data_IF_248275871827
#
_entry.id   IF_248275871827
#
_cell.length_a   1.000
_cell.length_b   1.000
_cell.length_c   1.000
_cell.angle_alpha   90.00
_cell.angle_beta   90.00
_cell.angle_gamma   90.00
#
_symmetry.space_group_name_H-M   'P 1'
#
loop_
_entity.id
_entity.type
_entity.pdbx_description
1 polymer ?
#
# COMPACT_ATOMS: atom_id res chain seq x y z
N UNK A 1 6.54 -64.67 25.76
CA UNK A 1 5.92 -63.02 25.40
C UNK A 1 4.65 -63.27 26.07
N UNK A 2 4.48 -62.33 27.14
CA UNK A 2 2.91 -62.50 27.56
C UNK A 2 1.99 -61.81 26.82
N UNK A 3 0.79 -62.31 26.38
CA UNK A 3 -0.20 -60.89 25.69
C UNK A 3 -0.64 -60.12 26.26
N UNK A 4 -0.02 -59.49 27.96
CA UNK A 4 -0.49 -58.43 28.13
C UNK A 4 0.64 -57.58 27.42
N UNK A 5 1.45 -58.04 27.41
CA UNK A 5 3.41 -57.58 27.09
C UNK A 5 3.00 -57.21 25.60
N UNK A 6 1.89 -58.02 24.84
CA UNK A 6 1.94 -57.46 23.11
C UNK A 6 0.92 -56.56 23.29
N UNK A 7 -0.11 -56.52 24.09
CA UNK A 7 -1.25 -55.57 24.21
C UNK A 7 -0.98 -54.07 24.61
N UNK A 8 0.01 -54.02 25.45
CA UNK A 8 0.58 -52.66 26.18
C UNK A 8 1.31 -52.41 25.39
N UNK A 9 2.13 -52.87 24.00
CA UNK A 9 3.16 -52.20 22.75
C UNK A 9 2.36 -51.86 22.13
N UNK A 10 1.09 -52.49 21.94
CA UNK A 10 0.40 -52.09 20.43
C UNK A 10 -0.17 -50.78 21.00
N UNK A 11 -0.57 -50.01 22.42
CA UNK A 11 -1.46 -48.96 22.85
C UNK A 11 -0.55 -47.91 22.92
N UNK A 12 0.67 -48.32 23.50
CA UNK A 12 1.88 -47.26 23.85
C UNK A 12 2.15 -46.66 22.06
N UNK A 13 2.35 -47.52 21.19
CA UNK A 13 2.62 -47.39 20.01
C UNK A 13 1.41 -46.65 19.36
N UNK A 14 0.00 -47.31 19.44
CA UNK A 14 -0.78 -45.33 19.38
C UNK A 14 -1.04 -44.53 19.21
N UNK A 15 -0.69 -44.55 20.82
CA UNK A 15 -0.93 -43.18 21.58
C UNK A 15 0.22 -42.07 20.92
N UNK A 16 1.03 -42.87 20.98
CA UNK A 16 2.79 -42.19 20.34
C UNK A 16 2.31 -41.66 19.21
N UNK A 17 1.56 -42.54 18.10
CA UNK A 17 1.00 -42.03 16.29
C UNK A 17 0.15 -40.88 16.59
N UNK A 18 -0.94 -40.99 17.91
CA UNK A 18 -1.76 -39.76 18.17
C UNK A 18 -1.21 -38.60 18.64
N UNK A 19 -0.17 -38.49 19.13
CA UNK A 19 0.44 -36.98 20.19
C UNK A 19 1.19 -36.93 18.99
N UNK A 20 1.81 -37.56 18.01
CA UNK A 20 3.13 -37.10 16.75
C UNK A 20 1.76 -36.37 15.96
N UNK A 21 0.54 -36.86 15.42
CA UNK A 21 -0.52 -35.95 14.79
C UNK A 21 -0.37 -34.71 15.20
N UNK A 22 -0.98 -34.56 16.64
CA UNK A 22 -1.77 -33.53 16.84
C UNK A 22 -0.37 -32.88 16.80
N UNK A 23 1.32 -33.19 17.24
CA UNK A 23 2.21 -32.21 17.28
C UNK A 23 2.11 -31.57 15.76
N UNK A 24 1.99 -32.53 14.73
CA UNK A 24 2.08 -31.57 13.07
C UNK A 24 0.92 -31.15 12.89
N UNK A 25 -0.08 -31.17 13.42
CA UNK A 25 -1.38 -30.61 13.15
C UNK A 25 -1.49 -28.93 13.83
N UNK A 26 -0.95 -28.95 14.95
CA UNK A 26 -0.82 -27.52 15.73
C UNK A 26 0.43 -27.01 15.34
N UNK A 27 1.58 -27.40 14.67
CA UNK A 27 2.57 -27.11 14.30
C UNK A 27 2.23 -26.37 13.11
N UNK A 28 1.46 -26.96 11.87
CA UNK A 28 1.08 -26.48 10.46
C UNK A 28 -0.07 -24.95 11.20
N UNK A 29 -0.82 -25.22 12.02
CA UNK A 29 -1.81 -24.37 12.25
C UNK A 29 -1.45 -23.32 13.01
N UNK A 30 -0.56 -23.45 13.53
CA UNK A 30 0.08 -22.22 14.10
C UNK A 30 1.19 -21.34 13.10
N UNK A 31 1.95 -22.23 12.42
CA UNK A 31 2.53 -21.67 10.70
C UNK A 31 2.04 -21.04 10.00
N UNK A 32 0.76 -21.36 10.25
CA UNK A 32 -0.52 -21.21 8.84
C UNK A 32 -0.84 -19.59 9.53
N UNK A 33 -0.96 -19.46 10.56
CA UNK A 33 -1.75 -18.36 11.70
C UNK A 33 -0.59 -17.11 11.59
N UNK A 34 0.90 -17.77 11.89
CA UNK A 34 1.59 -16.88 11.91
C UNK A 34 2.29 -16.42 10.52
N UNK A 35 2.51 -16.81 9.58
CA UNK A 35 2.26 -16.37 7.82
C UNK A 35 0.97 -15.64 7.56
N UNK A 36 0.28 -15.41 7.95
CA UNK A 36 -1.16 -14.99 7.21
C UNK A 36 -0.78 -13.53 7.18
N UNK A 37 -0.56 -13.16 8.14
CA UNK A 37 -0.76 -11.34 7.69
C UNK A 37 0.25 -10.67 6.61
N UNK A 38 1.62 -11.97 6.74
CA UNK A 38 2.29 -11.84 5.46
C UNK A 38 1.88 -11.35 4.12
N UNK A 39 0.95 -12.91 3.97
CA UNK A 39 -0.07 -13.44 2.72
C UNK A 39 -0.65 -12.32 2.33
N UNK A 40 -1.73 -11.86 3.64
CA UNK A 40 -2.75 -10.74 3.24
C UNK A 40 -1.87 -9.52 2.66
N UNK A 41 -0.68 -8.93 3.08
CA UNK A 41 -0.08 -8.10 2.69
C UNK A 41 0.33 -8.61 1.39
N UNK A 42 1.32 -9.64 0.73
CA UNK A 42 1.85 -9.61 -0.36
C UNK A 42 0.43 -9.37 -1.29
N UNK A 43 -0.90 -10.13 -0.93
CA UNK A 43 -1.76 -9.99 -1.76
C UNK A 43 -2.78 -8.46 -1.55
N UNK A 44 -2.26 -7.49 -0.74
CA UNK A 44 -2.79 -6.23 -1.04
C UNK A 44 -1.58 -5.08 -1.63
N UNK A 45 -0.30 -5.68 -1.65
CA UNK A 45 0.50 -5.55 -3.04
C UNK A 45 0.54 -5.47 -4.11
N UNK A 46 0.16 -6.78 -4.21
CA UNK A 46 -0.20 -7.19 -5.67
C UNK A 46 -1.62 -6.54 -6.40
N UNK A 47 -2.38 -6.61 -5.67
CA UNK A 47 -3.65 -5.78 -6.19
C UNK A 47 -3.44 -4.32 -6.27
N UNK A 48 -2.76 -3.51 -5.29
CA UNK A 48 -2.56 -2.38 -4.84
C UNK A 48 -1.80 -1.39 -5.81
N UNK A 49 -1.73 -1.09 -6.95
CA UNK A 49 -0.75 -0.86 -8.10
C UNK A 49 -0.57 1.11 -7.40
N UNK A 50 -0.95 1.88 -6.54
CA UNK A 50 -1.14 2.87 -6.45
C UNK A 50 -0.49 2.69 -4.34
N UNK A 51 0.51 3.70 -4.25
CA UNK A 51 0.38 3.70 -2.90
C UNK A 51 -0.60 4.20 -1.44
N UNK A 52 -1.39 5.43 -2.34
CA UNK A 52 -2.52 5.84 -1.28
C UNK A 52 -3.32 4.36 -1.39
N UNK A 53 -3.43 4.14 -1.83
CA UNK A 53 -4.79 3.06 -2.47
C UNK A 53 -4.78 1.81 -1.24
N UNK A 54 -3.78 1.69 -0.57
CA UNK A 54 -3.32 0.51 0.26
C UNK A 54 -4.62 0.28 1.19
N UNK A 55 -5.12 1.40 1.97
CA UNK A 55 -5.70 1.43 3.12
C UNK A 55 -7.46 0.47 2.23
N UNK A 56 -7.40 0.79 1.03
CA UNK A 56 -8.80 0.85 0.77
C UNK A 56 -8.81 -0.90 0.83
N UNK A 57 -8.06 -1.87 0.39
CA UNK A 57 -8.08 -2.88 0.07
C UNK A 57 -7.41 -3.30 1.60
N UNK A 58 -6.94 -2.90 2.79
CA UNK A 58 -6.43 -3.91 3.90
C UNK A 58 -7.65 -4.22 4.73
N UNK A 59 -8.86 -4.43 3.78
CA UNK A 59 -10.12 -5.22 4.45
C UNK A 59 -9.74 -7.02 3.78
N UNK A 60 -8.97 -7.09 2.63
CA UNK A 60 -8.40 -8.54 2.30
C UNK A 60 -7.84 -9.61 4.20
N UNK A 61 -7.17 -8.29 5.20
CA UNK A 61 -6.73 -9.00 6.57
C UNK A 61 -8.21 -9.67 7.34
N UNK A 62 -9.34 -8.96 7.12
CA UNK A 62 -10.40 -10.20 7.74
C UNK A 62 -10.17 -11.37 6.70
N UNK A 63 -10.22 -11.67 5.37
CA UNK A 63 -10.07 -13.24 5.40
C UNK A 63 -9.21 -14.03 5.94
N UNK A 64 -8.26 -14.04 6.51
CA UNK A 64 -7.32 -14.62 7.29
C UNK A 64 -7.49 -14.93 8.75
N UNK A 65 -8.67 -13.89 9.13
CA UNK A 65 -9.40 -14.12 10.61
C UNK A 65 -8.92 -15.89 11.21
N UNK A 66 -9.84 -16.52 10.35
CA UNK A 66 -10.73 -17.75 10.46
C UNK A 66 -9.27 -18.82 10.16
N UNK A 67 -8.22 -18.67 10.12
CA UNK A 67 -6.65 -18.97 10.59
C UNK A 67 -6.27 -19.11 11.79
N UNK A 68 -6.26 -17.45 11.95
CA UNK A 68 -5.65 -17.44 13.56
C UNK A 68 -6.51 -17.92 14.85
N UNK A 69 -8.42 -17.47 14.69
CA UNK A 69 -9.55 -17.91 15.45
C UNK A 69 -9.48 -20.02 15.04
N UNK A 70 -8.70 -20.12 14.18
CA UNK A 70 -8.70 -22.17 14.14
C UNK A 70 -7.25 -22.29 15.24
N UNK A 71 -6.16 -21.29 15.13
CA UNK A 71 -5.27 -21.57 15.92
C UNK A 71 -5.72 -21.41 17.38
N UNK A 72 -6.66 -20.77 17.60
CA UNK A 72 -7.44 -19.90 19.12
C UNK A 72 -7.64 -21.37 19.27
N UNK A 73 -9.01 -21.49 18.94
CA UNK A 73 -10.09 -22.53 19.31
C UNK A 73 -9.09 -24.17 19.90
N UNK A 74 -8.04 -24.26 18.66
CA UNK A 74 -7.43 -25.45 18.96
C UNK A 74 -6.55 -25.77 20.15
N UNK A 75 -5.71 -24.05 20.02
CA UNK A 75 -5.15 -24.62 21.81
C UNK A 75 -5.95 -24.36 23.03
N UNK A 76 -7.15 -24.26 22.85
CA UNK A 76 -8.16 -24.08 24.16
C UNK A 76 -8.87 -25.59 23.99
N UNK A 77 -8.54 -26.64 22.96
CA UNK A 77 -9.13 -27.76 22.89
C UNK A 77 -8.15 -28.89 23.64
N UNK A 78 -6.81 -28.92 23.18
CA UNK A 78 -5.96 -29.39 23.88
C UNK A 78 -5.36 -28.85 25.14
N UNK A 79 -5.75 -27.40 25.39
CA UNK A 79 -5.61 -27.00 26.97
C UNK A 79 -6.67 -27.94 27.50
N UNK A 80 -7.80 -27.96 27.57
CA UNK A 80 -8.79 -29.05 27.97
C UNK A 80 -8.66 -30.55 27.90
N UNK A 81 -7.69 -30.76 26.96
CA UNK A 81 -7.44 -32.03 27.21
C UNK A 81 -5.84 -32.33 27.79
N UNK A 82 -5.47 -31.42 29.03
CA UNK A 82 -4.39 -31.24 29.57
C UNK A 82 -3.09 -31.11 28.67
N UNK A 83 -2.94 -30.87 27.83
CA UNK A 83 -1.56 -30.91 26.87
C UNK A 83 -1.35 -28.98 27.23
N UNK A 84 0.18 -28.89 26.68
CA UNK A 84 0.70 -27.74 26.59
C UNK A 84 0.75 -27.03 25.53
N UNK A 85 0.06 -26.57 24.76
CA UNK A 85 -0.02 -25.67 23.82
C UNK A 85 -0.14 -24.33 23.70
N UNK A 86 -0.02 -23.88 24.79
CA UNK A 86 -0.13 -22.28 24.89
C UNK A 86 0.38 -21.55 23.66
N UNK A 87 1.57 -21.81 23.03
CA UNK A 87 2.11 -21.17 21.76
C UNK A 87 0.46 -20.92 20.33
N UNK A 88 -0.07 -21.97 20.76
CA UNK A 88 -1.20 -21.91 19.40
C UNK A 88 -2.22 -21.02 20.34
N UNK A 89 -2.79 -20.59 21.35
CA UNK A 89 -3.54 -19.63 22.12
C UNK A 89 -2.78 -18.51 21.91
N UNK A 90 -1.77 -18.07 22.11
CA UNK A 90 -0.94 -16.76 22.42
C UNK A 90 -1.07 -16.23 20.56
N UNK A 91 -0.09 -17.31 19.50
CA UNK A 91 0.01 -16.68 18.22
C UNK A 91 -2.08 -16.66 17.70
N UNK A 92 -2.69 -17.11 18.14
CA UNK A 92 -4.72 -17.33 17.54
C UNK A 92 -4.38 -15.49 18.17
N UNK A 93 -4.50 -15.38 19.56
CA UNK A 93 -4.82 -14.13 20.08
C UNK A 93 -4.40 -13.29 19.40
N UNK A 94 -3.09 -12.57 19.46
CA UNK A 94 -2.12 -11.96 19.28
C UNK A 94 -2.30 -11.65 17.44
N UNK A 95 -2.22 -12.69 16.96
CA UNK A 95 -2.30 -12.25 15.01
C UNK A 95 -4.22 -12.12 15.15
N UNK A 96 -5.35 -12.82 15.30
CA UNK A 96 -6.34 -12.14 15.01
C UNK A 96 -6.28 -10.64 15.34
N UNK A 97 -5.85 -10.21 16.58
CA UNK A 97 -5.80 -9.19 16.72
C UNK A 97 -5.21 -7.60 15.95
N UNK A 98 -3.77 -8.46 15.67
CA UNK A 98 -3.37 -7.75 13.90
C UNK A 98 -4.20 -7.50 13.06
N UNK A 99 -4.82 -8.71 12.56
CA UNK A 99 -5.81 -8.89 11.19
C UNK A 99 -6.97 -8.13 11.36
N UNK A 100 -7.42 -8.11 12.46
CA UNK A 100 -8.89 -7.76 12.91
C UNK A 100 -7.92 -5.46 12.74
N UNK A 101 -6.95 -5.11 13.64
CA UNK A 101 -6.43 -3.94 13.97
C UNK A 101 -6.30 -3.22 12.18
N UNK A 102 -5.71 -3.79 11.26
CA UNK A 102 -5.29 -3.71 9.92
C UNK A 102 -6.72 -3.86 8.84
N UNK A 103 -7.00 -5.02 9.44
CA UNK A 103 -8.37 -5.06 8.67
C UNK A 103 -9.54 -3.61 8.71
N UNK A 104 -9.16 -3.13 9.84
CA UNK A 104 -10.45 -2.03 9.97
C UNK A 104 -9.94 -0.66 9.65
N UNK A 105 -8.39 -0.96 9.04
CA UNK A 105 -7.44 1.03 8.52
C UNK A 105 -8.53 0.86 7.16
N UNK A 106 -8.98 0.09 6.07
CA UNK A 106 -10.19 0.47 5.25
C UNK A 106 -11.09 1.27 5.84
N UNK A 107 -11.80 1.08 6.74
CA UNK A 107 -12.95 1.90 7.21
C UNK A 107 -12.14 3.15 8.42
N UNK A 108 -11.58 3.33 8.92
CA UNK A 108 -10.59 4.36 9.34
C UNK A 108 -10.33 5.49 8.68
N UNK A 109 -10.19 4.99 7.37
CA UNK A 109 -9.27 6.12 6.08
C UNK A 109 -9.89 5.80 4.66
N UNK A 110 -11.20 5.54 5.22
CA UNK A 110 -12.31 5.87 3.64
C UNK A 110 -12.50 6.97 3.14
N UNK A 111 -12.37 8.12 4.55
CA UNK A 111 -13.00 9.73 3.88
C UNK A 111 -12.04 10.09 4.03
N UNK A 112 -10.59 9.60 4.49
CA UNK A 112 -9.83 10.57 4.52
C UNK A 112 -9.43 11.30 2.71
N UNK A 113 -9.65 10.84 1.85
CA UNK A 113 -9.69 11.06 0.18
C UNK A 113 -10.93 11.89 -0.35
N UNK A 114 -10.59 12.63 -0.64
CA UNK A 114 -11.62 12.90 -1.31
C UNK A 114 -11.27 12.89 -2.88
N UNK A 115 -12.47 12.05 -3.41
CA UNK A 115 -12.98 12.13 -4.82
C UNK A 115 -13.28 13.33 -5.52
N UNK A 116 -11.89 14.01 -5.46
CA UNK A 116 -12.13 15.50 -6.09
C UNK A 116 -11.41 15.21 -7.41
N UNK A 117 -12.14 15.21 -8.75
CA UNK A 117 -11.07 15.72 -9.66
C UNK A 117 -10.70 17.01 -10.08
N UNK A 118 -10.63 18.03 -9.21
CA UNK A 118 -10.72 19.05 -9.24
C UNK A 118 -8.87 19.58 -9.99
N UNK A 119 -7.72 18.76 -9.32
CA UNK A 119 -6.77 18.59 -9.42
C UNK A 119 -6.44 18.14 -10.96
N UNK A 120 -7.05 17.27 -11.43
CA UNK A 120 -6.68 16.74 -12.49
C UNK A 120 -7.24 17.49 -13.91
N UNK A 121 -8.35 17.93 -13.48
CA UNK A 121 -8.96 19.08 -14.50
C UNK A 121 -8.20 20.28 -14.53
N UNK A 122 -7.24 20.71 -13.64
CA UNK A 122 -6.40 21.95 -13.71
C UNK A 122 -5.30 21.82 -14.66
N UNK A 123 -4.43 20.27 -14.19
CA UNK A 123 -3.35 19.38 -15.48
C UNK A 123 -3.84 19.77 -16.18
N UNK A 124 -4.78 18.95 -16.92
CA UNK A 124 -5.60 19.28 -17.88
C UNK A 124 -5.84 20.26 -18.41
N UNK A 125 -6.10 21.25 -18.28
CA UNK A 125 -6.50 22.62 -18.96
C UNK A 125 -5.16 23.32 -19.10
N UNK A 126 -4.13 23.28 -17.95
CA UNK A 126 -3.02 24.20 -17.79
C UNK A 126 -1.64 23.55 -18.84
N UNK A 127 -1.64 22.02 -18.84
CA UNK A 127 -1.10 21.56 -19.62
C UNK A 127 -1.60 21.38 -21.41
N UNK A 128 -2.49 21.88 -21.18
CA UNK A 128 -2.89 21.54 -22.23
C UNK A 128 -2.97 19.35 -23.31
N UNK A 129 -2.91 19.31 -22.28
CA UNK A 129 -3.10 17.08 -21.80
C UNK A 129 -4.40 16.93 -21.82
N UNK A 130 -4.65 15.88 -23.08
CA UNK A 130 -5.65 14.99 -22.89
C UNK A 130 -5.59 13.78 -21.58
N UNK A 131 -5.67 14.16 -20.44
CA UNK A 131 -5.91 12.66 -19.69
C UNK A 131 -6.02 11.73 -19.68
N UNK A 132 -6.29 10.25 -20.16
CA UNK A 132 -7.11 9.28 -20.20
C UNK A 132 -8.19 8.93 -19.36
N UNK A 133 -9.03 8.00 -19.94
CA UNK A 133 -10.26 7.74 -18.81
C UNK A 133 -9.54 6.99 -17.47
N UNK A 134 -10.14 7.94 -16.15
CA UNK A 134 -9.43 7.09 -14.96
C UNK A 134 -10.09 6.03 -14.71
N UNK A 135 -9.57 5.03 -13.78
CA UNK A 135 -10.45 4.03 -13.30
C UNK A 135 -10.61 4.66 -11.69
N UNK A 136 -10.06 5.29 -11.11
CA UNK A 136 -9.96 6.06 -10.18
C UNK A 136 -9.01 6.84 -9.86
N UNK A 137 -9.45 8.01 -8.74
CA UNK A 137 -8.84 9.72 -8.70
C UNK A 137 -9.26 9.45 -6.83
N UNK A 138 -7.87 9.46 -6.58
CA UNK A 138 -8.17 9.98 -5.17
C UNK A 138 -7.08 11.04 -4.57
N UNK A 139 -8.05 12.27 -3.48
CA UNK A 139 -7.26 13.48 -3.41
C UNK A 139 -7.01 13.54 -1.82
N UNK A 140 -5.94 13.31 -0.98
CA UNK A 140 -5.68 13.93 0.00
C UNK A 140 -5.57 15.49 0.25
N UNK A 141 -6.32 16.31 0.60
CA UNK A 141 -5.86 17.63 1.58
C UNK A 141 -5.18 17.35 2.66
N UNK A 142 -3.46 17.41 2.33
CA UNK A 142 -2.80 17.48 3.47
C UNK A 142 -2.86 18.73 3.93
N UNK A 143 -2.66 19.69 3.86
CA UNK A 143 -2.18 20.97 4.44
C UNK A 143 -0.98 21.22 5.44
N UNK A 144 -0.06 20.51 5.06
CA UNK A 144 1.02 20.19 5.50
C UNK A 144 2.35 21.38 5.15
N UNK A 145 2.91 21.45 6.51
CA UNK A 145 3.85 22.62 6.07
C UNK A 145 5.08 21.60 6.18
N UNK A 146 5.95 22.21 4.63
CA UNK A 146 7.83 22.25 4.85
C UNK A 146 8.32 22.54 5.10
N UNK A 147 9.87 22.24 4.93
CA UNK A 147 10.65 23.76 5.59
C UNK A 147 10.90 24.59 5.00
N UNK A 148 10.75 24.69 3.56
CA UNK A 148 11.01 25.67 2.49
C UNK A 148 9.06 25.75 1.80
N UNK A 149 8.08 25.22 2.42
CA UNK A 149 6.65 25.81 1.50
C UNK A 149 5.89 24.87 2.34
N UNK A 150 5.13 24.49 1.37
CA UNK A 150 3.22 24.00 2.39
C UNK A 150 2.61 23.25 1.02
N UNK A 151 2.28 22.07 1.21
CA UNK A 151 1.53 20.76 0.42
C UNK A 151 0.21 21.10 0.49
N UNK A 152 -0.77 21.52 -0.42
CA UNK A 152 -2.00 21.38 -0.16
C UNK A 152 -2.53 20.20 -0.60
N UNK A 153 -2.37 19.48 -2.04
CA UNK A 153 -3.23 18.16 -1.92
C UNK A 153 -2.07 17.40 -2.54
N UNK A 154 -2.71 16.34 -2.48
CA UNK A 154 -1.82 14.52 -3.23
C UNK A 154 -3.06 14.56 -3.73
N UNK A 155 -2.92 14.24 -4.96
CA UNK A 155 -3.88 13.08 -5.73
C UNK A 155 -3.22 12.41 -6.88
N UNK A 156 -3.65 10.99 -6.48
CA UNK A 156 -3.36 9.57 -6.81
C UNK A 156 -4.53 9.58 -8.25
N UNK A 157 -4.01 8.93 -8.94
CA UNK A 157 -4.98 8.68 -10.54
C UNK A 157 -4.86 7.06 -10.99
N UNK A 158 -5.42 6.34 -10.84
CA UNK A 158 -5.46 4.94 -11.70
C UNK A 158 -5.98 5.57 -13.09
N UNK A 159 -5.08 4.60 -14.20
CA UNK A 159 -5.61 5.03 -15.64
C UNK A 159 -6.29 3.10 -15.61
N UNK A 160 -6.96 2.66 -17.02
CA UNK A 160 -7.43 2.04 -17.51
C UNK A 160 -5.96 1.22 -18.26
N UNK A 161 -5.84 0.41 -18.21
CA UNK A 161 -4.81 -0.78 -18.48
C UNK A 161 -5.05 -0.17 -20.37
N UNK A 162 -5.94 -0.29 -20.41
CA UNK A 162 -6.62 -0.74 -22.06
C UNK A 162 -6.77 0.63 -22.71
N UNK A 163 -6.56 1.81 -22.17
CA UNK A 163 -6.42 3.43 -22.50
C UNK A 163 -5.36 4.23 -22.44
N UNK A 164 -4.48 3.82 -21.49
CA UNK A 164 -3.15 4.28 -21.14
C UNK A 164 -2.35 4.44 -22.43
N UNK A 165 -2.11 3.55 -23.21
CA UNK A 165 -0.35 3.02 -24.17
C UNK A 165 -0.79 4.65 -25.18
N UNK A 166 -2.06 4.94 -25.37
CA UNK A 166 -1.76 6.34 -26.46
C UNK A 166 -1.37 7.77 -25.81
N UNK A 167 -1.57 7.78 -24.15
CA UNK A 167 -1.45 8.87 -23.37
C UNK A 167 0.19 8.64 -23.18
N UNK A 168 0.65 7.04 -22.86
CA UNK A 168 2.10 7.25 -22.34
C UNK A 168 2.96 7.48 -24.38
N UNK A 169 2.66 6.91 -24.81
CA UNK A 169 3.24 7.41 -26.34
C UNK A 169 3.28 8.80 -26.63
N UNK A 170 2.18 9.49 -25.91
CA UNK A 170 2.19 11.37 -25.99
C UNK A 170 3.40 11.61 -25.06
N UNK A 171 3.48 11.33 -23.48
CA UNK A 171 4.32 11.71 -22.88
C UNK A 171 5.47 11.47 -23.42
N UNK A 172 5.95 10.23 -24.02
CA UNK A 172 7.20 10.17 -24.11
C UNK A 172 7.85 11.04 -25.47
N UNK A 173 6.72 10.99 -26.08
CA UNK A 173 7.01 11.60 -26.93
C UNK A 173 7.21 13.62 -26.87
N UNK A 174 6.70 14.00 -25.84
CA UNK A 174 6.57 15.38 -25.19
C UNK A 174 8.06 15.88 -24.66
N UNK A 175 8.88 17.00 -24.78
CA UNK A 175 9.99 17.08 -23.90
C UNK A 175 9.74 17.52 -23.24
N UNK A 176 8.44 18.27 -22.40
CA UNK A 176 8.31 18.85 -21.24
C UNK A 176 8.41 17.24 -20.13
N UNK A 177 8.29 16.03 -20.83
CA UNK A 177 7.97 15.42 -19.16
C UNK A 177 9.58 14.95 -19.08
N UNK A 178 9.62 15.30 -17.99
CA UNK A 178 11.59 14.71 -17.68
C UNK A 178 11.68 13.14 -17.05
N UNK A 179 12.15 11.98 -17.40
CA UNK A 179 12.57 11.22 -17.07
C UNK A 179 13.55 10.80 -15.82
N UNK A 180 14.20 12.27 -15.82
CA UNK A 180 14.80 12.03 -14.39
C UNK A 180 14.86 14.00 -14.04
N UNK A 181 14.45 14.34 -13.06
CA UNK A 181 14.59 15.39 -12.51
C UNK A 181 15.87 16.40 -12.52
N UNK A 182 16.40 17.50 -13.00
CA UNK A 182 17.84 17.83 -12.88
C UNK A 182 18.29 17.98 -11.75
N UNK A 183 19.09 18.24 -11.27
CA UNK A 183 19.89 18.38 -9.76
C UNK A 183 18.95 20.24 -9.15
N UNK A 184 19.59 20.68 -10.71
CA UNK A 184 19.41 22.44 -10.53
C UNK A 184 17.75 22.62 -10.14
N UNK A 185 16.76 21.59 -10.37
CA UNK A 185 15.60 21.58 -10.10
C UNK A 185 15.03 21.27 -8.58
N UNK A 186 15.91 20.51 -7.90
CA UNK A 186 15.28 20.07 -6.73
C UNK A 186 14.71 21.36 -5.66
N UNK A 187 14.94 22.58 -5.83
CA UNK A 187 15.14 23.59 -5.07
C UNK A 187 13.25 23.88 -5.15
N UNK A 188 12.87 23.37 -6.37
CA UNK A 188 11.24 23.45 -6.79
C UNK A 188 10.45 22.26 -6.71
N UNK A 189 11.65 21.08 -6.89
CA UNK A 189 10.71 19.81 -7.00
C UNK A 189 9.89 19.61 -5.78
N UNK A 190 8.73 18.75 -5.81
CA UNK A 190 7.35 18.14 -4.66
C UNK A 190 8.73 17.98 -3.50
N UNK A 191 7.96 17.72 -2.53
CA UNK A 191 8.18 17.67 -1.48
C UNK A 191 8.15 15.68 -1.36
N UNK A 192 7.30 15.43 -1.82
CA UNK A 192 7.01 13.87 -2.15
C UNK A 192 7.84 13.09 -2.04
N UNK A 193 8.11 12.26 -1.27
CA UNK A 193 8.80 10.99 -0.78
C UNK A 193 8.94 9.70 -1.98
N UNK A 194 8.85 10.15 -3.20
CA UNK A 194 8.80 9.45 -4.19
C UNK A 194 9.09 9.90 -6.10
N UNK A 195 9.82 11.17 -5.93
CA UNK A 195 10.22 11.19 -7.32
C UNK A 195 11.03 10.02 -8.12
N UNK A 196 11.64 9.30 -6.95
CA UNK A 196 12.75 8.42 -7.46
C UNK A 196 11.70 7.04 -8.37
N UNK A 197 10.48 7.03 -7.74
CA UNK A 197 9.55 5.85 -8.41
C UNK A 197 9.00 6.48 -9.44
N UNK A 198 9.06 7.48 -9.98
CA UNK A 198 8.33 8.26 -11.39
C UNK A 198 9.19 7.63 -12.81
N UNK A 199 8.48 7.43 -14.27
CA UNK A 199 9.49 6.82 -15.09
C UNK A 199 9.22 8.32 -16.11
N UNK A 200 8.10 9.41 -15.10
CA UNK A 200 8.20 10.27 -15.97
C UNK A 200 7.64 11.46 -14.83
N UNK A 201 7.96 12.91 -14.96
CA UNK A 201 7.96 14.15 -14.29
C UNK A 201 7.71 15.27 -14.99
N UNK A 202 6.82 16.34 -14.20
CA UNK A 202 6.45 17.38 -15.04
C UNK A 202 6.44 18.48 -13.87
N UNK A 203 7.06 19.45 -13.69
CA UNK A 203 6.73 20.85 -13.21
C UNK A 203 6.25 22.24 -13.60
N UNK A 204 5.15 22.51 -13.45
CA UNK A 204 4.52 23.50 -13.69
C UNK A 204 4.34 24.98 -12.41
N UNK A 205 4.66 25.73 -12.92
CA UNK A 205 4.66 26.53 -12.29
C UNK A 205 3.42 27.45 -12.62
N UNK A 206 2.14 27.50 -11.51
CA UNK A 206 1.00 27.91 -11.00
C UNK A 206 1.16 29.78 -11.47
N UNK A 207 2.23 30.45 -11.29
CA UNK A 207 2.42 32.28 -11.08
C UNK A 207 3.60 32.56 -12.55
N UNK A 208 4.39 31.61 -13.16
CA UNK A 208 4.85 31.99 -14.42
C UNK A 208 4.39 30.98 -15.14
N UNK A 209 3.44 30.65 -15.54
CA UNK A 209 2.85 29.68 -16.37
C UNK A 209 3.96 28.75 -17.24
N UNK A 210 5.68 28.34 -16.79
CA UNK A 210 6.53 27.81 -17.11
C UNK A 210 6.25 26.15 -16.87
N UNK A 211 6.59 25.51 -17.66
CA UNK A 211 7.34 24.12 -17.57
C UNK A 211 8.46 24.27 -16.96
N UNK A 212 9.05 23.17 -15.83
CA UNK A 212 10.64 22.87 -15.90
C UNK A 212 11.30 23.85 -15.10
N UNK A 213 10.95 25.30 -15.08
CA UNK A 213 11.81 26.40 -15.55
C UNK A 213 12.43 26.66 -13.72
N UNK A 214 13.12 26.89 -13.54
CA UNK A 214 13.76 28.15 -11.94
C UNK A 214 12.59 29.35 -12.14
N UNK A 215 12.38 30.00 -11.31
CA UNK A 215 11.76 31.68 -11.09
C UNK A 215 12.79 32.66 -11.15
N UNK A 216 13.09 33.52 -11.98
CA UNK A 216 14.14 34.52 -11.81
C UNK A 216 14.21 35.27 -10.53
N UNK A 217 13.07 35.13 -10.05
CA UNK A 217 13.08 35.90 -8.92
C UNK A 217 12.73 35.60 -7.12
N UNK A 218 13.54 35.80 -6.24
CA UNK A 218 13.36 35.08 -4.77
C UNK A 218 11.60 35.60 -4.11
N UNK A 219 11.05 34.47 -4.15
CA UNK A 219 9.41 34.78 -3.48
C UNK A 219 8.24 33.49 -3.15
N UNK A 220 7.06 33.19 -2.77
CA UNK A 220 6.69 32.20 -3.01
C UNK A 220 5.80 31.92 -3.93
N UNK A 221 6.25 31.20 -5.01
CA UNK A 221 5.42 30.29 -6.16
C UNK A 221 4.76 29.10 -5.77
N UNK A 222 4.14 28.85 -6.01
CA UNK A 222 2.96 27.66 -6.69
C UNK A 222 3.24 26.78 -7.65
N UNK A 223 2.99 25.77 -7.20
CA UNK A 223 3.71 24.43 -8.45
C UNK A 223 2.84 23.54 -8.51
N UNK A 224 2.36 22.78 -9.35
CA UNK A 224 1.45 21.56 -9.87
C UNK A 224 2.99 20.45 -9.95
N UNK A 225 3.24 19.49 -9.53
CA UNK A 225 4.25 17.98 -9.68
C UNK A 225 3.64 16.84 -10.06
N UNK A 226 3.65 16.53 -11.63
CA UNK A 226 3.13 15.62 -12.14
C UNK A 226 3.82 14.40 -12.27
N UNK A 227 3.45 13.46 -11.60
CA UNK A 227 4.62 12.12 -11.72
C UNK A 227 3.51 10.82 -12.56
N UNK A 228 4.35 10.63 -13.25
CA UNK A 228 3.67 9.04 -13.99
C UNK A 228 4.41 8.26 -13.33
N UNK A 229 4.16 6.94 -13.08
CA UNK A 229 4.82 5.49 -13.03
C UNK A 229 3.89 4.68 -14.48
N UNK A 230 4.57 4.21 -15.52
CA UNK A 230 4.26 3.38 -16.80
C UNK A 230 4.01 1.86 -16.48
N UNK A 231 5.08 1.58 -15.17
CA UNK A 231 4.85 0.61 -14.65
C UNK A 231 3.62 0.08 -14.36
N UNK A 232 2.84 0.98 -13.21
CA UNK A 232 1.32 1.02 -12.21
C UNK A 232 0.69 1.45 -13.07
N UNK A 233 0.55 2.23 -14.29
CA UNK A 233 -0.37 2.92 -15.02
C UNK A 233 -1.07 3.76 -13.66
N UNK A 234 -0.19 4.30 -13.27
CA UNK A 234 -0.72 5.90 -12.35
C UNK A 234 -0.05 6.79 -12.22
N UNK A 235 -0.51 8.31 -12.07
CA UNK A 235 -0.37 9.24 -11.91
C UNK A 235 -0.33 10.07 -10.79
N UNK A 236 0.56 10.63 -9.95
CA UNK A 236 0.60 11.52 -8.83
C UNK A 236 0.61 12.52 -9.21
N UNK A 237 0.01 14.00 -8.75
CA UNK A 237 -0.27 15.42 -8.64
C UNK A 237 0.03 16.03 -7.49
N UNK A 238 0.90 16.61 -7.31
CA UNK A 238 1.24 17.26 -5.85
C UNK A 238 0.77 18.99 -6.24
N UNK A 239 -0.24 19.46 -5.45
CA UNK A 239 -0.32 20.94 -5.74
C UNK A 239 0.81 21.82 -4.61
N UNK A 240 1.68 22.51 -4.30
CA UNK A 240 2.30 22.75 -2.89
C UNK A 240 2.97 24.28 -3.38
N UNK A 241 3.29 25.28 -2.59
CA UNK A 241 3.75 26.32 -2.06
C UNK A 241 5.75 25.88 -1.82
N UNK A 242 6.46 26.68 -2.76
CA UNK A 242 7.71 26.94 -2.32
C UNK A 242 8.19 28.38 -2.06
N UNK A 243 8.85 28.81 -0.98
CA UNK A 243 9.65 29.92 -0.55
C UNK A 243 11.60 29.41 -1.89
N UNK A 244 10.80 30.12 -2.76
CA UNK A 244 12.46 29.45 -3.60
C UNK A 244 13.33 31.69 -3.30
N UNK A 245 14.33 30.89 -3.02
CA UNK A 245 15.45 32.06 -3.00
C UNK A 245 16.55 31.64 -3.98
N UNK A 246 17.02 32.72 -4.92
CA UNK A 246 18.38 32.83 -5.66
C UNK A 246 19.48 32.81 -4.51
#
# INVERSE_FOLDING_TARGET
>A
MNEKSKKDSVSAMQDNKKLSRIKFVSALIFLLSAVSPFIAYFIIEGITKASLLYTDNMWIFFLFIPISVLSLIWGLSLKKKGLKYINNLICGIVITAILVIFGFFTFVFRNVYADSVKPLLEVEQSLNIDIPTHVKIETTKLEDKIANGYVYYVSNVQFNYFKVSKFEKQIKEDENWLSEVPTYMLGISSPSFHLDNADYTLIYNKNTKEINTLPEKSGTYRFLCVMYDARKNNMEIVEYDINYVI
#
